data_IF_481096868371
#
_entry.id   IF_481096868371
#
_cell.length_a   1.000
_cell.length_b   1.000
_cell.length_c   1.000
_cell.angle_alpha   90.00
_cell.angle_beta   90.00
_cell.angle_gamma   90.00
#
_symmetry.space_group_name_H-M   'P 1'
#
loop_
_entity.id
_entity.type
_entity.pdbx_description
1 polymer ?
#
# COMPACT_ATOMS: atom_id res chain seq x y z
N UNK A 1 -7.99 -15.99 -18.92
CA UNK A 1 -9.01 -15.51 -19.22
C UNK A 1 -10.24 -15.04 -18.57
N UNK A 2 -10.03 -16.01 -16.96
CA UNK A 2 -10.81 -15.37 -15.61
C UNK A 2 -10.78 -13.96 -15.14
N UNK A 3 -9.36 -13.62 -15.36
CA UNK A 3 -9.55 -12.08 -14.82
C UNK A 3 -10.14 -11.24 -15.76
N UNK A 4 -10.55 -11.69 -16.67
CA UNK A 4 -11.26 -10.61 -17.63
C UNK A 4 -12.91 -10.55 -17.02
N UNK A 5 -13.21 -11.20 -16.85
CA UNK A 5 -14.86 -10.90 -16.22
C UNK A 5 -15.05 -10.16 -15.23
N UNK A 6 -13.96 -9.80 -14.51
CA UNK A 6 -14.48 -9.18 -13.69
C UNK A 6 -14.34 -7.52 -14.00
N UNK A 7 -13.65 -7.30 -14.85
CA UNK A 7 -12.64 -5.69 -15.34
C UNK A 7 -13.54 -4.80 -15.18
N UNK A 8 -14.77 -4.90 -15.67
CA UNK A 8 -15.81 -4.34 -15.61
C UNK A 8 -16.75 -3.66 -14.56
N UNK A 9 -16.96 -4.51 -13.45
CA UNK A 9 -17.11 -4.26 -12.00
C UNK A 9 -15.80 -3.40 -11.64
N UNK A 10 -14.75 -4.19 -11.42
CA UNK A 10 -13.65 -3.29 -10.61
C UNK A 10 -13.50 -1.36 -11.40
N UNK A 11 -13.64 -1.19 -12.78
CA UNK A 11 -13.67 -0.04 -13.66
C UNK A 11 -14.95 1.28 -13.05
N UNK A 12 -16.24 -0.02 -13.01
CA UNK A 12 -17.14 0.44 -12.04
C UNK A 12 -16.91 0.97 -10.87
N UNK A 13 -16.23 -0.19 -10.09
CA UNK A 13 -15.68 0.57 -8.75
C UNK A 13 -15.03 1.96 -8.56
N UNK A 14 -13.81 1.91 -9.04
CA UNK A 14 -13.20 2.87 -9.79
C UNK A 14 -13.75 4.23 -9.78
N UNK A 15 -14.24 4.47 -10.65
CA UNK A 15 -14.87 5.55 -11.46
C UNK A 15 -15.99 5.87 -10.41
N UNK A 16 -16.65 5.28 -9.37
CA UNK A 16 -18.06 5.87 -8.69
C UNK A 16 -17.37 6.16 -7.32
N UNK A 17 -16.32 5.65 -6.99
CA UNK A 17 -15.72 5.55 -5.73
C UNK A 17 -14.57 7.10 -6.02
N UNK A 18 -13.85 7.07 -7.36
CA UNK A 18 -13.77 8.61 -7.48
C UNK A 18 -14.24 9.29 -7.62
N UNK A 19 -15.50 9.46 -8.23
CA UNK A 19 -16.74 10.47 -8.22
C UNK A 19 -17.15 10.46 -6.78
N UNK A 20 -17.34 10.00 -6.19
CA UNK A 20 -17.23 10.15 -4.68
C UNK A 20 -16.57 10.71 -3.78
N UNK A 21 -14.97 10.39 -4.09
CA UNK A 21 -14.65 11.14 -3.51
C UNK A 21 -14.23 12.54 -3.52
N UNK A 22 -14.27 12.77 -4.80
CA UNK A 22 -14.14 14.56 -5.71
C UNK A 22 -15.36 14.63 -5.26
N UNK A 23 -16.75 14.74 -5.10
CA UNK A 23 -17.90 15.16 -4.22
C UNK A 23 -17.86 15.53 -2.69
N UNK A 24 -16.83 14.47 -1.96
CA UNK A 24 -16.61 14.68 -0.85
C UNK A 24 -15.75 15.90 -0.63
N UNK A 25 -14.92 15.82 -1.30
CA UNK A 25 -13.78 16.58 -1.56
C UNK A 25 -14.63 18.26 -1.50
N UNK A 26 -15.37 18.09 -2.74
CA UNK A 26 -15.67 19.60 -2.60
C UNK A 26 -16.82 20.11 -1.83
N UNK A 27 -17.63 19.22 -1.13
CA UNK A 27 -18.58 19.40 -0.16
C UNK A 27 -18.12 19.79 1.03
N UNK A 28 -16.37 19.56 1.40
CA UNK A 28 -15.70 19.40 2.55
C UNK A 28 -15.24 20.84 1.99
N UNK A 29 -14.36 21.44 1.06
CA UNK A 29 -14.14 22.70 1.08
C UNK A 29 -15.24 23.61 0.94
N UNK A 30 -16.09 23.70 0.57
CA UNK A 30 -17.29 24.36 0.61
C UNK A 30 -18.34 24.45 2.16
N UNK A 31 -17.81 23.49 3.20
CA UNK A 31 -18.25 23.41 4.63
C UNK A 31 -16.96 24.38 5.06
N UNK A 32 -15.66 24.43 5.21
CA UNK A 32 -14.72 24.61 5.68
C UNK A 32 -14.57 26.36 5.65
N UNK A 33 -14.81 26.55 4.33
CA UNK A 33 -14.91 28.41 3.70
C UNK A 33 -15.35 28.70 4.92
N UNK A 34 -16.20 28.22 5.45
CA UNK A 34 -17.00 28.91 6.50
C UNK A 34 -16.71 29.18 8.03
N UNK A 35 -16.13 28.17 8.65
CA UNK A 35 -15.37 27.95 9.57
C UNK A 35 -14.21 28.17 10.05
N UNK A 36 -13.06 28.17 9.13
CA UNK A 36 -11.80 28.10 9.02
C UNK A 36 -11.25 29.49 8.91
N UNK A 37 -11.74 30.58 9.48
CA UNK A 37 -11.08 31.90 9.35
C UNK A 37 -10.69 32.09 11.26
N UNK A 38 -10.92 30.68 12.21
CA UNK A 38 -10.72 30.64 13.43
C UNK A 38 -10.02 29.74 14.47
N UNK A 39 -9.29 28.96 13.54
CA UNK A 39 -8.06 27.95 13.71
C UNK A 39 -7.14 27.27 12.62
N UNK A 40 -6.51 28.04 12.72
CA UNK A 40 -5.03 27.63 12.43
C UNK A 40 -5.12 26.40 13.20
N UNK A 41 -5.01 25.42 12.65
CA UNK A 41 -3.99 23.94 13.59
C UNK A 41 -2.74 24.91 13.10
N UNK A 42 -1.98 25.07 14.82
CA UNK A 42 -0.49 25.01 14.50
C UNK A 42 -0.08 23.35 13.95
N UNK A 43 -0.42 23.55 13.17
CA UNK A 43 0.46 22.09 12.02
C UNK A 43 2.32 22.33 13.05
N UNK A 44 2.27 21.69 14.46
CA UNK A 44 3.69 21.61 14.70
C UNK A 44 3.99 21.13 12.90
N UNK A 45 5.08 22.44 12.72
CA UNK A 45 6.21 21.94 11.48
C UNK A 45 6.98 20.82 11.39
N UNK A 46 6.69 19.75 11.60
CA UNK A 46 7.56 18.59 11.64
C UNK A 46 8.47 18.70 10.64
N UNK A 47 8.62 19.50 9.82
CA UNK A 47 10.01 20.12 9.31
C UNK A 47 10.46 21.32 9.03
N UNK A 48 9.84 22.09 9.96
CA UNK A 48 10.06 23.61 10.57
C UNK A 48 11.59 23.64 10.70
N UNK A 49 12.45 22.77 10.45
CA UNK A 49 13.94 23.56 10.60
C UNK A 49 14.18 24.96 9.86
N UNK A 50 14.76 25.67 10.48
CA UNK A 50 14.36 27.15 9.99
C UNK A 50 14.83 26.66 8.30
N UNK A 51 13.99 27.42 7.63
CA UNK A 51 13.99 27.98 6.35
C UNK A 51 14.68 28.78 6.03
N UNK A 52 15.90 28.56 6.17
CA UNK A 52 16.84 29.56 5.11
C UNK A 52 16.51 29.77 3.99
N UNK A 53 15.55 30.40 3.24
CA UNK A 53 15.01 31.35 2.17
C UNK A 53 15.67 30.25 1.08
N UNK A 54 15.15 29.15 0.45
CA UNK A 54 15.50 28.09 -0.18
C UNK A 54 16.40 28.94 -1.73
N UNK A 55 18.26 28.67 -1.29
CA UNK A 55 18.76 29.23 -2.16
C UNK A 55 18.76 28.18 -3.20
N UNK A 56 18.16 26.94 -3.22
CA UNK A 56 18.34 25.75 -3.83
C UNK A 56 17.36 25.18 -4.62
N UNK A 57 17.81 24.78 -6.10
CA UNK A 57 16.61 24.62 -6.68
C UNK A 57 15.70 23.50 -6.37
N UNK A 58 14.41 23.25 -6.60
CA UNK A 58 13.81 22.04 -6.37
C UNK A 58 13.42 20.82 -7.40
N UNK A 59 14.07 21.24 -8.63
CA UNK A 59 14.25 20.38 -9.60
C UNK A 59 14.98 18.94 -9.43
N UNK A 60 16.35 19.05 -9.09
CA UNK A 60 16.84 17.69 -8.86
C UNK A 60 16.00 16.49 -7.93
N UNK A 61 15.28 17.35 -6.98
CA UNK A 61 14.77 16.31 -6.04
C UNK A 61 13.47 15.97 -6.78
N UNK A 62 13.08 16.61 -7.69
CA UNK A 62 11.40 16.13 -8.52
C UNK A 62 12.32 14.85 -9.49
N UNK A 63 13.58 14.87 -10.08
CA UNK A 63 14.00 14.43 -11.26
C UNK A 63 14.12 13.19 -10.51
N UNK A 64 15.07 12.90 -9.23
CA UNK A 64 15.64 11.76 -8.65
C UNK A 64 14.31 11.13 -7.93
N UNK A 65 13.19 11.71 -7.19
CA UNK A 65 11.99 11.16 -7.52
C UNK A 65 11.42 10.73 -8.22
N UNK A 66 11.19 11.30 -9.47
CA UNK A 66 10.31 10.57 -10.70
C UNK A 66 11.58 9.30 -11.22
N UNK A 67 12.67 9.83 -11.11
CA UNK A 67 13.67 8.17 -11.75
C UNK A 67 13.43 7.17 -10.46
N UNK A 68 13.37 7.66 -8.83
CA UNK A 68 13.26 6.68 -8.49
C UNK A 68 11.61 5.80 -8.47
N UNK A 69 10.73 6.28 -8.99
CA UNK A 69 9.04 6.18 -9.02
C UNK A 69 9.43 5.08 -9.84
N UNK A 70 10.31 5.74 -11.01
CA UNK A 70 10.03 4.60 -11.96
C UNK A 70 10.62 3.55 -12.35
N UNK A 71 11.90 3.29 -11.18
CA UNK A 71 12.82 1.89 -11.10
C UNK A 71 12.02 1.36 -9.88
N UNK A 72 11.24 1.63 -9.06
CA UNK A 72 10.36 0.83 -8.37
C UNK A 72 9.50 0.39 -9.09
N UNK A 73 8.62 0.78 -9.46
CA UNK A 73 7.35 0.22 -10.72
C UNK A 73 8.12 -0.98 -11.59
N UNK A 74 9.53 -0.75 -12.44
CA UNK A 74 10.15 -1.97 -12.93
C UNK A 74 10.25 -2.90 -12.17
N UNK A 75 10.64 -2.73 -11.08
CA UNK A 75 11.31 -3.37 -10.01
C UNK A 75 10.73 -4.23 -9.14
N UNK A 76 9.36 -3.53 -9.15
CA UNK A 76 8.27 -4.23 -7.96
C UNK A 76 7.31 -4.66 -8.94
N UNK A 77 6.83 -4.66 -10.34
CA UNK A 77 5.93 -5.33 -10.64
C UNK A 77 6.35 -6.09 -11.63
N UNK A 78 5.82 -7.40 -11.65
CA UNK A 78 5.98 -8.82 -12.11
C UNK A 78 5.30 -9.35 -13.04
N UNK A 79 6.33 -8.41 -13.84
CA UNK A 79 6.43 -8.84 -15.41
C UNK A 79 6.35 -9.64 -15.84
N UNK A 80 7.09 -11.16 -15.41
CA UNK A 80 6.81 -12.08 -16.36
C UNK A 80 5.64 -12.93 -15.65
N UNK A 81 5.28 -12.74 -14.78
CA UNK A 81 4.45 -13.16 -13.96
C UNK A 81 3.31 -12.82 -14.86
N UNK A 82 2.82 -11.48 -14.92
CA UNK A 82 1.43 -10.44 -15.41
C UNK A 82 1.54 -10.58 -16.91
N UNK A 83 2.98 -10.19 -18.00
CA UNK A 83 2.64 -9.80 -19.06
C UNK A 83 3.34 -10.78 -20.03
N UNK A 84 4.36 -11.81 -19.09
CA UNK A 84 4.87 -12.60 -20.00
C UNK A 84 6.30 -12.20 -20.36
N UNK A 85 6.55 -11.15 -19.83
CA UNK A 85 7.82 -10.39 -20.26
C UNK A 85 9.07 -10.38 -19.63
N UNK A 86 9.71 -11.17 -20.64
CA UNK A 86 11.14 -12.29 -19.98
C UNK A 86 12.14 -11.55 -19.96
N UNK A 87 12.37 -10.38 -20.75
CA UNK A 87 13.70 -9.11 -21.16
C UNK A 87 14.41 -9.15 -20.13
N UNK A 88 13.76 -8.44 -18.48
CA UNK A 88 14.62 -8.44 -17.55
C UNK A 88 15.44 -9.61 -17.18
N UNK A 89 14.41 -11.16 -16.93
CA UNK A 89 15.44 -12.09 -15.93
C UNK A 89 16.11 -12.23 -16.99
N UNK A 90 16.12 -11.89 -18.33
CA UNK A 90 17.23 -12.68 -19.66
C UNK A 90 18.67 -11.95 -19.58
N UNK A 91 18.18 -10.32 -19.29
CA UNK A 91 19.33 -9.67 -18.80
C UNK A 91 20.09 -9.90 -17.50
N UNK A 92 19.40 -9.81 -16.62
CA UNK A 92 20.09 -10.26 -15.35
C UNK A 92 20.81 -11.42 -15.29
N UNK A 93 20.00 -12.27 -15.73
CA UNK A 93 20.91 -13.63 -16.59
C UNK A 93 21.93 -14.15 -17.02
N UNK A 94 22.15 -12.66 -17.81
CA UNK A 94 23.07 -12.75 -19.14
C UNK A 94 24.56 -11.67 -17.99
N UNK A 95 24.03 -11.01 -17.53
CA UNK A 95 24.68 -10.10 -16.68
C UNK A 95 25.79 -10.95 -15.54
N UNK A 96 25.00 -11.48 -15.25
CA UNK A 96 25.38 -12.57 -13.93
C UNK A 96 26.07 -13.46 -14.06
N UNK A 97 25.78 -14.27 -15.38
CA UNK A 97 26.73 -15.47 -16.16
C UNK A 97 28.19 -14.73 -16.52
N UNK A 98 27.86 -13.66 -17.18
CA UNK A 98 28.94 -12.83 -18.08
C UNK A 98 30.53 -13.73 -16.98
N UNK A 99 31.10 -14.30 -17.92
CA UNK A 99 32.26 -15.02 -17.09
C UNK A 99 33.64 -14.29 -18.10
N UNK A 100 34.72 -14.28 -17.19
CA UNK A 100 36.15 -13.86 -18.09
C UNK A 100 37.31 -14.99 -18.09
N UNK A 101 38.01 -14.79 -18.58
CA UNK A 101 38.99 -15.67 -18.09
C UNK A 101 39.10 -17.19 -18.33
N UNK A 102 39.92 -18.02 -18.38
CA UNK A 102 40.08 -19.47 -18.68
C UNK A 102 38.78 -20.42 -17.70
N UNK A 103 39.12 -19.29 -16.50
CA UNK A 103 38.44 -20.45 -15.21
C UNK A 103 37.11 -20.02 -14.77
N UNK A 104 36.37 -19.40 -16.19
CA UNK A 104 34.89 -19.20 -16.23
C UNK A 104 34.96 -18.29 -15.18
N UNK A 105 35.35 -17.02 -14.67
CA UNK A 105 34.98 -16.51 -13.47
C UNK A 105 33.81 -15.46 -14.05
N UNK A 106 32.96 -15.92 -12.80
CA UNK A 106 32.15 -14.43 -13.34
C UNK A 106 31.42 -13.37 -12.14
N UNK A 107 32.36 -12.16 -12.81
CA UNK A 107 32.77 -11.28 -12.05
C UNK A 107 31.64 -10.40 -11.43
N UNK A 108 30.76 -10.20 -12.73
CA UNK A 108 29.27 -9.63 -11.68
C UNK A 108 28.46 -10.87 -11.02
N UNK A 109 28.27 -11.73 -11.14
CA UNK A 109 27.67 -13.25 -10.71
C UNK A 109 28.58 -13.22 -9.23
N UNK A 110 29.75 -13.23 -8.86
CA UNK A 110 30.06 -12.91 -7.35
C UNK A 110 30.43 -11.52 -6.64
N UNK A 111 30.20 -10.23 -7.73
CA UNK A 111 30.41 -8.97 -7.04
C UNK A 111 28.98 -8.63 -6.77
N UNK A 112 27.89 -9.19 -7.41
CA UNK A 112 26.02 -8.90 -6.84
C UNK A 112 25.86 -9.71 -6.34
N UNK A 113 26.42 -11.23 -6.31
CA UNK A 113 25.60 -12.07 -5.55
C UNK A 113 24.38 -12.37 -6.20
N UNK A 114 23.23 -12.55 -5.13
CA UNK A 114 21.88 -12.94 -5.69
C UNK A 114 21.18 -11.41 -5.62
N UNK A 115 21.47 -10.24 -6.41
CA UNK A 115 20.96 -9.27 -6.78
C UNK A 115 19.44 -9.70 -7.88
N UNK A 116 18.14 -9.41 -7.35
CA UNK A 116 17.00 -9.61 -8.05
C UNK A 116 17.23 -8.80 -9.15
N UNK A 117 16.13 -9.76 -10.23
CA UNK A 117 15.84 -9.09 -11.44
C UNK A 117 14.90 -7.99 -11.42
N UNK A 118 14.96 -7.14 -12.29
CA UNK A 118 13.74 -6.19 -12.23
C UNK A 118 12.30 -6.95 -12.47
N UNK A 119 11.51 -6.23 -11.75
CA UNK A 119 9.73 -7.00 -11.61
C UNK A 119 10.01 -8.24 -10.37
N UNK A 120 11.42 -8.57 -9.83
CA UNK A 120 11.10 -9.64 -8.31
C UNK A 120 11.59 -8.26 -7.19
N UNK A 121 11.84 -7.78 -7.36
CA UNK A 121 12.49 -6.70 -5.96
C UNK A 121 11.17 -6.64 -5.20
N UNK A 122 12.00 -6.67 -3.50
CA UNK A 122 11.54 -7.07 -2.68
C UNK A 122 11.94 -5.86 -1.69
N UNK A 123 11.46 -5.20 -0.67
CA UNK A 123 11.92 -4.31 0.51
C UNK A 123 13.38 -4.41 0.50
N UNK A 124 14.44 -5.07 0.68
CA UNK A 124 15.51 -4.99 0.85
C UNK A 124 16.20 -3.83 -0.58
N UNK A 125 15.65 -4.35 -1.54
CA UNK A 125 16.35 -3.68 -3.16
C UNK A 125 15.52 -2.52 -3.02
N UNK A 126 14.53 -1.98 -2.65
CA UNK A 126 13.43 -0.79 -2.53
C UNK A 126 14.46 0.19 -1.66
N UNK A 127 14.90 -0.64 -0.32
CA UNK A 127 15.55 -0.08 0.63
C UNK A 127 16.75 0.84 0.38
N UNK A 128 17.54 0.11 -0.68
CA UNK A 128 18.92 0.23 -0.87
C UNK A 128 18.86 1.31 -2.40
N UNK A 129 17.81 1.58 -3.05
CA UNK A 129 17.22 2.14 -3.94
C UNK A 129 17.01 3.81 -3.07
N UNK A 130 16.43 3.44 -2.11
CA UNK A 130 15.90 4.78 -1.71
C UNK A 130 17.69 5.54 -1.10
N UNK A 131 18.26 4.51 -0.86
CA UNK A 131 19.20 4.89 0.17
C UNK A 131 20.35 5.67 -1.13
N UNK A 132 20.12 5.00 -1.84
CA UNK A 132 21.20 5.94 -2.99
C UNK A 132 21.03 6.52 -3.64
N UNK A 133 19.17 7.00 -3.72
CA UNK A 133 18.69 8.68 -4.43
C UNK A 133 19.18 9.45 -3.04
N UNK A 134 19.02 8.74 -1.43
CA UNK A 134 19.32 10.28 -0.80
C UNK A 134 21.04 10.68 -0.41
N UNK A 135 21.93 9.65 -1.08
CA UNK A 135 23.51 10.07 -1.29
C UNK A 135 23.04 10.89 -2.01
N UNK A 136 22.47 10.09 -3.30
CA UNK A 136 23.07 10.82 -4.60
C UNK A 136 22.30 12.60 -4.91
N UNK A 137 21.10 12.82 -3.85
CA UNK A 137 20.37 14.34 -3.40
C UNK A 137 21.60 14.76 -2.74
N UNK A 138 22.07 14.33 -1.53
CA UNK A 138 23.35 15.16 -1.13
C UNK A 138 24.40 15.50 -1.84
N UNK A 139 24.44 14.60 -2.82
CA UNK A 139 25.62 15.00 -3.71
C UNK A 139 25.62 16.40 -4.80
N UNK A 140 24.10 16.03 -5.41
CA UNK A 140 23.41 17.14 -6.05
C UNK A 140 23.51 18.44 -5.24
N UNK A 141 23.01 18.53 -4.31
CA UNK A 141 23.10 19.79 -3.21
C UNK A 141 24.42 19.97 -2.67
N UNK A 142 25.47 19.13 -3.19
CA UNK A 142 26.94 19.59 -2.80
C UNK A 142 26.76 19.46 -1.27
N UNK A 143 26.34 18.74 -0.22
CA UNK A 143 26.11 18.58 1.03
C UNK A 143 27.32 17.94 1.37
N UNK A 144 28.48 18.18 2.43
CA UNK A 144 29.05 17.00 3.16
C UNK A 144 28.36 15.92 3.62
N UNK A 145 29.53 14.56 3.44
CA UNK A 145 29.19 13.51 3.69
C UNK A 145 28.60 13.54 5.37
N UNK A 146 29.11 14.12 6.19
CA UNK A 146 28.09 14.13 7.51
C UNK A 146 27.01 14.41 7.44
N UNK A 147 27.19 15.86 6.68
CA UNK A 147 25.79 16.45 6.56
C UNK A 147 24.49 16.26 6.10
N UNK A 148 24.65 15.22 5.27
CA UNK A 148 24.07 14.47 4.35
C UNK A 148 23.94 12.87 5.72
N UNK A 149 24.64 11.94 5.77
CA UNK A 149 24.12 11.17 6.92
C UNK A 149 23.66 11.59 8.10
N UNK A 150 23.76 12.93 8.59
CA UNK A 150 23.07 13.61 9.66
C UNK A 150 21.59 13.62 9.12
N UNK A 151 21.23 14.33 8.10
CA UNK A 151 19.99 14.21 7.66
C UNK A 151 18.99 13.37 7.56
N UNK A 152 19.94 12.12 7.10
CA UNK A 152 19.03 10.75 6.79
C UNK A 152 18.76 10.34 8.31
N UNK A 153 19.55 10.45 9.46
CA UNK A 153 19.29 10.40 10.57
C UNK A 153 18.09 10.66 11.48
N UNK A 154 18.34 11.94 10.86
CA UNK A 154 16.69 13.08 11.29
C UNK A 154 15.74 12.72 10.45
N UNK A 155 15.77 12.28 9.46
CA UNK A 155 14.98 11.86 8.76
C UNK A 155 14.32 10.43 9.65
N UNK A 156 15.09 9.77 9.77
CA UNK A 156 14.59 8.59 10.25
C UNK A 156 14.11 8.31 11.62
N UNK A 157 14.56 9.26 12.42
CA UNK A 157 14.13 10.14 13.63
C UNK A 157 12.49 10.38 13.75
N UNK A 158 12.46 11.18 12.73
CA UNK A 158 10.88 11.57 12.54
C UNK A 158 9.99 10.61 12.29
N UNK A 159 10.45 9.53 11.43
CA UNK A 159 9.37 8.09 11.19
C UNK A 159 9.71 7.34 12.45
N UNK A 160 9.97 6.97 13.10
CA UNK A 160 10.28 6.31 14.54
C UNK A 160 9.27 5.77 15.06
N UNK A 161 8.11 6.67 15.35
CA UNK A 161 7.10 5.98 15.98
C UNK A 161 6.27 5.76 15.00
N UNK A 162 6.07 6.00 13.92
CA UNK A 162 5.55 5.05 12.81
C UNK A 162 5.87 3.94 12.33
N UNK A 163 7.40 3.64 12.47
CA UNK A 163 7.56 2.46 12.46
C UNK A 163 7.41 1.75 13.72
N UNK A 164 7.61 1.84 14.70
CA UNK A 164 7.09 1.18 16.02
C UNK A 164 5.57 0.99 15.67
N UNK A 165 4.38 1.14 15.32
CA UNK A 165 3.35 1.35 15.23
C UNK A 165 3.01 0.18 13.80
N UNK A 166 3.86 0.43 12.60
CA UNK A 166 3.75 -0.64 11.56
C UNK A 166 4.16 -2.11 12.50
N UNK A 167 5.31 -2.05 13.00
CA UNK A 167 5.50 -3.12 13.73
C UNK A 167 4.43 -3.97 14.53
N UNK A 168 4.15 -3.19 15.70
CA UNK A 168 2.90 -3.49 16.23
C UNK A 168 1.95 -4.25 15.45
N UNK A 169 1.21 -3.74 14.26
CA UNK A 169 0.62 -4.10 13.20
C UNK A 169 0.89 -5.19 12.58
N UNK A 170 1.92 -5.93 12.44
CA UNK A 170 2.24 -7.12 12.19
C UNK A 170 2.60 -8.03 12.76
N UNK A 171 2.57 -7.76 14.27
CA UNK A 171 2.20 -8.62 15.50
C UNK A 171 1.34 -9.09 15.47
N UNK A 172 -0.11 -8.26 15.20
CA UNK A 172 -1.07 -8.47 15.14
C UNK A 172 -1.55 -9.63 13.98
N UNK A 173 -0.86 -9.20 12.79
CA UNK A 173 -0.89 -10.18 11.43
C UNK A 173 0.12 -11.39 12.16
N UNK A 174 0.68 -11.72 13.04
CA UNK A 174 1.35 -13.12 13.35
C UNK A 174 0.64 -13.70 14.19
N UNK A 175 0.17 -12.85 14.67
CA UNK A 175 -1.41 -13.57 15.65
C UNK A 175 -2.13 -14.13 15.14
N UNK A 176 -2.96 -13.19 14.53
CA UNK A 176 -3.67 -13.86 13.49
C UNK A 176 -3.64 -14.97 12.74
N UNK A 177 -2.50 -15.00 11.98
CA UNK A 177 -2.45 -16.20 11.08
C UNK A 177 -1.83 -17.37 11.66
N UNK A 178 -1.17 -17.23 13.14
CA UNK A 178 -0.62 -18.42 13.82
C UNK A 178 -1.42 -19.32 14.80
N UNK A 179 -2.91 -18.55 14.95
CA UNK A 179 -3.71 -19.16 15.87
C UNK A 179 -5.18 -19.44 14.77
N UNK A 180 -6.02 -19.95 15.68
CA UNK A 180 -7.25 -20.24 15.30
C UNK A 180 -8.16 -19.50 15.49
N UNK A 181 -7.75 -17.96 15.97
CA UNK A 181 -8.60 -16.57 16.43
C UNK A 181 -9.59 -16.47 15.21
N UNK A 182 -8.74 -16.11 14.08
CA UNK A 182 -9.24 -15.74 13.29
C UNK A 182 -10.90 -16.65 12.79
N UNK A 183 -10.01 -17.96 12.20
CA UNK A 183 -11.28 -18.90 11.29
C UNK A 183 -12.25 -19.21 12.55
N UNK A 184 -12.21 -19.50 13.75
CA UNK A 184 -12.88 -19.62 14.71
C UNK A 184 -14.45 -18.58 14.67
N UNK A 185 -13.67 -17.33 14.17
CA UNK A 185 -15.15 -15.93 14.28
C UNK A 185 -15.95 -15.98 13.11
N UNK A 186 -14.91 -16.08 11.97
CA UNK A 186 -15.18 -16.44 10.69
C UNK A 186 -16.50 -17.43 10.84
N UNK A 187 -16.11 -18.52 11.03
CA UNK A 187 -17.19 -20.14 10.95
C UNK A 187 -18.04 -19.37 11.72
N UNK A 188 -18.11 -19.51 12.94
CA UNK A 188 -19.29 -18.95 13.87
C UNK A 188 -20.27 -17.47 13.31
N UNK A 189 -19.33 -16.39 12.58
CA UNK A 189 -20.34 -15.71 11.61
C UNK A 189 -20.74 -16.17 10.49
N UNK A 190 -20.19 -17.20 9.93
CA UNK A 190 -20.60 -17.41 8.63
C UNK A 190 -21.51 -18.78 8.18
N UNK A 191 -21.32 -19.31 9.83
CA UNK A 191 -22.85 -20.58 10.20
C UNK A 191 -24.20 -20.00 10.53
N UNK A 192 -24.15 -18.34 10.56
CA UNK A 192 -25.36 -17.94 10.95
C UNK A 192 -26.34 -18.02 10.03
N UNK A 193 -25.92 -18.64 8.82
CA UNK A 193 -26.43 -18.78 7.30
C UNK A 193 -25.95 -20.36 6.51
N UNK A 194 -26.82 -21.09 5.99
CA UNK A 194 -26.58 -21.81 5.25
C UNK A 194 -25.98 -21.81 3.76
N UNK A 195 -26.32 -20.57 3.30
CA UNK A 195 -25.63 -20.20 1.75
C UNK A 195 -24.89 -19.30 2.30
N UNK A 196 -24.26 -18.59 0.96
CA UNK A 196 -23.71 -17.44 1.16
C UNK A 196 -24.51 -16.47 0.95
N UNK A 197 -24.30 -15.67 2.30
CA UNK A 197 -24.59 -14.08 1.98
C UNK A 197 -23.86 -12.99 2.84
N UNK A 198 -23.91 -12.59 1.29
CA UNK A 198 -23.06 -11.08 1.14
C UNK A 198 -22.73 -10.36 2.17
N UNK A 199 -23.78 -10.02 3.38
CA UNK A 199 -23.85 -9.07 4.49
C UNK A 199 -22.66 -10.12 5.78
N UNK A 200 -22.86 -11.32 5.82
CA UNK A 200 -22.01 -12.05 6.71
C UNK A 200 -20.59 -12.23 5.98
N UNK A 201 -20.50 -12.32 4.90
CA UNK A 201 -19.17 -12.18 4.28
C UNK A 201 -18.62 -11.15 4.04
N UNK A 202 -19.18 -10.09 3.98
CA UNK A 202 -18.50 -8.67 4.29
C UNK A 202 -18.14 -8.35 5.39
N UNK A 203 -18.59 -8.89 7.00
CA UNK A 203 -18.27 -8.85 8.24
C UNK A 203 -17.12 -9.65 8.61
N UNK A 204 -17.14 -10.86 7.81
CA UNK A 204 -16.17 -11.47 8.09
C UNK A 204 -14.82 -11.10 7.52
N UNK A 205 -15.03 -10.57 6.19
CA UNK A 205 -13.75 -9.76 5.04
C UNK A 205 -13.53 -8.72 5.55
N UNK A 206 -14.39 -7.65 6.47
CA UNK A 206 -13.75 -6.48 7.54
C UNK A 206 -12.57 -7.07 8.67
N UNK A 207 -13.63 -8.00 9.07
CA UNK A 207 -12.62 -8.17 10.29
C UNK A 207 -11.14 -8.91 10.12
N UNK A 208 -10.56 -9.68 8.92
CA UNK A 208 -9.99 -10.29 8.12
C UNK A 208 -9.33 -9.51 7.60
N UNK A 209 -9.72 -8.69 6.81
CA UNK A 209 -8.54 -7.23 6.46
C UNK A 209 -8.38 -6.38 7.92
N UNK A 210 -8.51 -6.33 8.73
CA UNK A 210 -8.53 -5.68 9.72
C UNK A 210 -7.37 -6.11 10.93
N UNK A 211 -7.34 -7.88 10.67
CA UNK A 211 -6.28 -8.61 11.37
C UNK A 211 -5.24 -8.87 10.93
N UNK A 212 -5.19 -9.29 9.56
CA UNK A 212 -4.56 -9.80 8.16
C UNK A 212 -3.68 -8.28 7.71
N UNK A 213 -3.91 -6.95 7.58
CA UNK A 213 -4.23 -5.97 7.23
C UNK A 213 -3.31 -5.95 5.86
N UNK A 214 -2.30 -6.93 5.50
CA UNK A 214 -1.89 -6.79 3.78
C UNK A 214 -3.02 -8.11 3.33
N UNK A 215 -2.91 -7.60 1.87
CA UNK A 215 -3.72 -8.05 0.62
C UNK A 215 -3.48 -9.79 0.53
N UNK A 216 -1.50 -9.76 0.64
CA UNK A 216 -1.47 -11.17 0.82
C UNK A 216 -1.92 -11.97 1.63
N UNK A 217 -1.56 -11.91 2.70
CA UNK A 217 -2.32 -12.33 4.24
C UNK A 217 -4.03 -12.76 3.63
N UNK A 218 -4.75 -11.30 3.53
CA UNK A 218 -6.06 -12.04 3.54
C UNK A 218 -6.38 -12.79 2.31
N UNK A 219 -6.01 -12.80 0.96
CA UNK A 219 -6.04 -13.98 0.25
C UNK A 219 -5.55 -15.19 0.84
N UNK A 220 -4.92 -15.33 1.22
CA UNK A 220 -4.47 -16.59 1.74
C UNK A 220 -4.96 -17.02 3.34
N UNK A 221 -6.00 -16.41 4.19
CA UNK A 221 -5.91 -16.72 5.39
C UNK A 221 -7.66 -16.22 5.47
N UNK A 222 -8.43 -15.28 4.74
CA UNK A 222 -9.76 -14.68 4.52
C UNK A 222 -9.88 -15.53 3.76
N UNK A 223 -9.95 -14.81 2.19
CA UNK A 223 -10.47 -15.83 1.36
C UNK A 223 -10.96 -17.08 1.15
N UNK A 224 -10.44 -18.16 1.82
CA UNK A 224 -10.36 -19.73 1.77
C UNK A 224 -11.62 -19.67 2.76
N UNK A 225 -12.00 -19.19 3.81
CA UNK A 225 -13.10 -19.26 5.03
C UNK A 225 -14.45 -18.81 4.18
N UNK A 226 -14.33 -18.06 3.54
CA UNK A 226 -15.60 -17.22 2.81
C UNK A 226 -15.40 -18.29 1.76
N UNK A 227 -14.56 -18.97 0.48
CA UNK A 227 -14.54 -19.67 -0.48
C UNK A 227 -15.38 -21.14 -0.63
N UNK A 228 -15.90 -21.44 0.87
CA UNK A 228 -16.56 -23.01 0.83
C UNK A 228 -17.86 -22.44 0.85
N UNK A 229 -18.32 -21.82 0.86
CA UNK A 229 -20.01 -21.26 0.48
C UNK A 229 -20.31 -21.18 -0.73
N UNK A 230 -19.74 -21.32 -1.77
CA UNK A 230 -19.59 -22.18 -3.42
C UNK A 230 -20.10 -20.54 -4.44
N UNK A 231 -19.38 -20.12 -4.06
CA UNK A 231 -19.52 -17.94 -4.52
C UNK A 231 -18.43 -18.28 -5.85
N UNK A 232 -19.05 -17.50 -6.86
CA UNK A 232 -18.13 -17.30 -8.18
C UNK A 232 -16.91 -16.93 -8.17
N UNK A 233 -15.94 -17.45 -8.50
CA UNK A 233 -14.64 -16.34 -8.23
C UNK A 233 -14.64 -14.69 -8.43
N UNK A 234 -14.74 -14.70 -9.56
CA UNK A 234 -15.76 -12.97 -9.47
C UNK A 234 -15.67 -12.09 -8.61
N UNK A 235 -17.13 -12.49 -7.74
CA UNK A 235 -17.45 -12.05 -6.35
C UNK A 235 -16.79 -12.52 -5.25
N UNK A 236 -15.67 -13.62 -5.35
CA UNK A 236 -14.77 -13.47 -4.57
C UNK A 236 -13.40 -12.34 -4.95
N UNK A 237 -13.23 -12.03 -5.75
CA UNK A 237 -12.28 -10.99 -6.47
C UNK A 237 -12.70 -9.76 -6.07
N UNK A 238 -14.01 -9.23 -5.97
CA UNK A 238 -14.86 -7.69 -5.86
C UNK A 238 -15.06 -7.81 -4.17
N UNK A 239 -15.12 -9.17 -3.37
CA UNK A 239 -15.30 -8.76 -2.39
C UNK A 239 -14.03 -8.72 -1.34
N UNK A 240 -12.92 -9.31 -2.29
CA UNK A 240 -11.65 -9.29 -1.18
C UNK A 240 -11.28 -7.59 -1.85
N UNK A 241 -11.07 -7.37 -2.97
CA UNK A 241 -10.10 -6.27 -3.20
C UNK A 241 -11.17 -4.47 -3.20
N UNK A 242 -12.81 -4.91 -2.97
CA UNK A 242 -13.20 -3.88 -2.29
C UNK A 242 -13.30 -3.48 -1.31
N UNK A 243 -13.91 -4.34 -0.79
CA UNK A 243 -13.97 -4.82 1.07
C UNK A 243 -12.72 -4.34 1.50
N UNK A 244 -11.70 -4.98 1.24
CA UNK A 244 -10.28 -4.86 1.93
C UNK A 244 -10.26 -2.92 1.63
N UNK A 245 -10.32 -2.76 0.39
CA UNK A 245 -9.87 -1.45 -0.07
C UNK A 245 -10.44 -0.35 1.01
N UNK A 246 -11.91 -0.58 1.42
CA UNK A 246 -13.02 0.32 1.61
C UNK A 246 -11.91 0.26 3.63
N UNK A 247 -11.93 -1.38 4.11
CA UNK A 247 -11.68 -1.36 5.29
C UNK A 247 -10.25 -0.96 5.38
N UNK A 248 -9.19 -0.42 4.78
CA UNK A 248 -8.01 -0.13 4.69
C UNK A 248 -7.61 1.38 5.45
N UNK A 249 -9.14 2.34 4.19
CA UNK A 249 -8.99 3.30 5.08
C UNK A 249 -9.57 3.89 6.10
N UNK A 250 -9.70 2.77 7.25
CA UNK A 250 -10.48 2.93 8.62
C UNK A 250 -9.37 2.38 9.75
N UNK A 251 -8.83 0.98 8.81
CA UNK A 251 -8.29 0.01 9.93
C UNK A 251 -7.30 0.88 10.85
N UNK A 252 -7.70 0.85 11.86
CA UNK A 252 -5.96 1.43 12.79
C UNK A 252 -4.75 0.29 12.65
N UNK A 253 -5.01 -0.64 11.94
CA UNK A 253 -3.53 -1.51 11.07
C UNK A 253 -3.54 -1.10 10.37
N UNK A 254 -3.82 -0.19 9.53
CA UNK A 254 -3.29 0.38 7.88
C UNK A 254 -2.27 1.11 8.17
N UNK A 255 -1.28 0.37 7.63
CA UNK A 255 0.22 0.73 7.54
C UNK A 255 0.11 2.17 6.89
N UNK A 256 -0.40 2.68 5.44
CA UNK A 256 -0.53 3.73 5.13
C UNK A 256 -1.65 4.40 5.81
N UNK A 257 -2.40 4.35 6.34
CA UNK A 257 -3.38 5.09 6.81
C UNK A 257 -2.70 5.57 8.25
N UNK A 258 -1.73 4.66 9.03
CA UNK A 258 -1.61 5.23 10.00
C UNK A 258 0.07 6.05 9.76
N UNK A 259 0.66 6.18 8.46
CA UNK A 259 1.14 6.68 8.27
C UNK A 259 1.32 7.74 8.07
N UNK A 260 0.78 8.26 6.88
CA UNK A 260 -0.29 8.95 6.56
C UNK A 260 -0.47 10.44 7.39
N UNK A 261 -1.50 9.40 8.72
CA UNK A 261 -2.05 10.35 9.85
C UNK A 261 -1.36 11.04 11.02
N UNK A 262 -0.13 10.16 10.56
CA UNK A 262 1.16 10.52 11.77
C UNK A 262 2.23 11.45 11.34
N UNK A 263 2.13 11.54 9.73
CA UNK A 263 3.16 12.89 8.91
C UNK A 263 2.08 13.79 9.56
N UNK A 264 0.91 13.78 8.88
CA UNK A 264 0.25 14.67 8.84
C UNK A 264 -0.31 15.64 10.17
N UNK A 265 -0.06 14.66 11.19
CA UNK A 265 -0.47 15.37 12.51
C UNK A 265 -1.90 15.17 12.76
N UNK A 266 -2.87 14.33 12.34
CA UNK A 266 -4.04 14.37 12.20
C UNK A 266 -4.83 13.12 13.24
N UNK A 267 -5.16 13.52 14.70
CA UNK A 267 -5.14 12.62 15.21
C UNK A 267 -6.65 11.13 14.95
N UNK A 268 -6.77 9.76 14.50
CA UNK A 268 -7.23 9.05 14.09
C UNK A 268 -8.36 9.23 14.27
N UNK A 269 -8.63 9.59 15.62
CA UNK A 269 -10.32 9.62 15.93
C UNK A 269 -10.90 10.78 15.33
N UNK A 270 -9.87 11.77 14.98
CA UNK A 270 -10.90 13.09 13.90
C UNK A 270 -11.02 12.53 12.49
N UNK A 271 -10.18 11.88 12.21
CA UNK A 271 -10.05 11.29 10.45
C UNK A 271 -11.25 10.62 10.55
N UNK A 272 -11.26 9.52 11.94
CA UNK A 272 -12.44 8.75 11.19
C UNK A 272 -13.60 9.56 11.29
N UNK A 273 -14.14 10.45 12.00
CA UNK A 273 -15.05 11.28 12.31
C UNK A 273 -15.57 11.99 11.51
N UNK A 274 -14.69 12.27 10.18
CA UNK A 274 -14.51 13.36 9.24
C UNK A 274 -14.43 12.22 7.48
N UNK A 275 -14.25 11.31 7.96
CA UNK A 275 -14.32 10.51 6.77
C UNK A 275 -15.43 9.09 6.88
N UNK A 276 -16.33 9.18 8.12
CA UNK A 276 -17.31 8.03 7.84
C UNK A 276 -18.53 8.06 6.74
N UNK A 277 -18.64 8.78 7.00
CA UNK A 277 -19.59 9.27 5.04
C UNK A 277 -19.01 9.15 4.06
N UNK A 278 -18.09 9.22 3.73
CA UNK A 278 -17.23 8.69 2.86
C UNK A 278 -16.96 7.20 3.08
N UNK A 279 -16.78 6.80 3.44
CA UNK A 279 -16.79 4.97 4.03
C UNK A 279 -17.73 3.93 4.02
N UNK A 280 -18.78 4.68 4.72
CA UNK A 280 -20.49 4.31 3.85
C UNK A 280 -20.79 4.23 2.69
N UNK A 281 -19.93 5.50 1.99
CA UNK A 281 -20.65 5.54 0.44
C UNK A 281 -19.72 4.33 -0.32
N UNK A 282 -18.46 4.72 0.03
CA UNK A 282 -17.56 3.66 -0.15
C UNK A 282 -18.31 2.00 -0.66
N UNK A 283 -18.25 1.77 0.98
CA UNK A 283 -18.61 0.37 1.24
C UNK A 283 -20.43 0.03 0.22
N UNK A 284 -21.19 0.84 -0.03
CA UNK A 284 -22.23 0.62 -0.42
C UNK A 284 -22.24 0.29 -2.41
N UNK A 285 -20.70 1.23 -2.54
CA UNK A 285 -20.43 1.33 -3.98
C UNK A 285 -20.34 -0.30 -4.05
N UNK A 286 -19.14 -0.61 -3.22
CA UNK A 286 -18.74 -2.05 -3.43
C UNK A 286 -20.10 -3.31 -3.46
N UNK A 287 -20.48 -3.08 -2.05
CA UNK A 287 -22.52 -3.59 -2.09
C UNK A 287 -22.46 -4.09 -3.18
N UNK A 288 -23.00 -2.88 -3.89
CA UNK A 288 -24.20 -2.94 -5.05
C UNK A 288 -23.28 -2.98 -6.11
N UNK A 289 -22.04 -3.63 -6.24
CA UNK A 289 -21.21 -4.19 -7.41
C UNK A 289 -21.01 -5.90 -7.76
N UNK A 290 -21.02 -6.12 -6.19
CA UNK A 290 -21.11 -6.99 -5.77
C UNK A 290 -21.98 -8.06 -6.14
N UNK A 291 -23.81 -7.29 -5.37
CA UNK A 291 -24.71 -7.97 -6.18
C UNK A 291 -25.20 -7.81 -7.03
N UNK A 292 -24.16 -7.06 -8.10
CA UNK A 292 -24.70 -6.79 -9.83
C UNK A 292 -24.08 -8.06 -10.17
N UNK A 293 -23.27 -8.37 -9.71
CA UNK A 293 -21.85 -9.54 -10.26
C UNK A 293 -22.36 -11.01 -9.63
N UNK A 294 -23.10 -11.03 -8.77
CA UNK A 294 -24.42 -12.10 -8.21
C UNK A 294 -25.18 -12.40 -9.22
N UNK A 295 -25.67 -11.63 -9.86
CA UNK A 295 -27.54 -11.12 -10.59
C UNK A 295 -26.81 -11.83 -11.61
N UNK A 296 -25.35 -11.17 -11.99
CA UNK A 296 -25.45 -11.57 -14.33
C UNK A 296 -24.14 -12.63 -13.95
#
# INVERSE_FOLDING_TARGET
SKLSNGIYYRLGILVFSLGALVFYLYKAKRTNIKKDEEKAIETEDLFAGESKANKYSVVPIIVIFAILFVLLVLGCTAWEATFNVKIFTTLNNKITSFAIGKDKFTIFGKLLGNVSAFGSWHYAEMAVMCTLSALLLGRFYRMSHKETIDNMIDGTKKILNSAVLVVLSYTVVYFACNTMTYPTIADFILKATSKFNIFFSTITMILGSVLHVDMLYVVNYVIPQIAGQNVSTTVMALLAQGIYGVTMFAAPTSVALVLGLSYLGIPYKEWLKRTWKLLVALLAIVMVAIILAMVI
#
